data_IF_475172817833
#
_entry.id   IF_475172817833
#
_cell.length_a   1.000
_cell.length_b   1.000
_cell.length_c   1.000
_cell.angle_alpha   90.00
_cell.angle_beta   90.00
_cell.angle_gamma   90.00
#
_symmetry.space_group_name_H-M   'P 1'
#
loop_
_entity.id
_entity.type
_entity.pdbx_description
1 polymer ?
#
# COMPACT_ATOMS: atom_id res chain seq x y z
N UNK A 1 15.80 0.23 19.60
CA UNK A 1 15.51 0.86 20.71
C UNK A 1 15.82 2.72 20.07
N UNK A 2 17.68 2.70 19.40
CA UNK A 2 17.66 4.21 18.89
C UNK A 2 16.87 4.60 18.33
N UNK A 3 16.20 3.91 17.05
CA UNK A 3 15.08 4.58 16.17
C UNK A 3 13.61 4.84 16.93
N UNK A 4 13.23 4.51 17.64
CA UNK A 4 12.14 4.95 18.49
C UNK A 4 12.54 6.13 19.07
N UNK A 5 13.64 6.16 19.87
CA UNK A 5 13.79 7.55 20.57
C UNK A 5 14.30 8.60 19.85
N UNK A 6 15.12 8.67 18.07
CA UNK A 6 15.40 9.45 17.06
C UNK A 6 13.78 10.34 16.87
N UNK A 7 12.90 9.18 16.62
CA UNK A 7 11.65 9.52 16.10
C UNK A 7 10.85 10.16 17.41
N UNK A 8 11.01 9.89 18.39
CA UNK A 8 9.97 10.54 19.54
C UNK A 8 10.84 12.17 19.58
N UNK A 9 12.20 11.92 19.13
CA UNK A 9 12.48 13.26 19.42
C UNK A 9 12.69 14.42 18.43
N UNK A 10 12.88 13.60 17.11
CA UNK A 10 11.97 14.47 16.07
C UNK A 10 10.69 15.11 15.74
N UNK A 11 10.17 13.84 16.60
CA UNK A 11 8.78 14.67 16.60
C UNK A 11 8.10 15.53 17.47
N UNK A 12 8.88 15.49 18.59
CA UNK A 12 8.33 16.69 19.95
C UNK A 12 8.99 17.79 19.59
N UNK A 13 10.17 18.02 18.97
CA UNK A 13 11.26 19.72 18.71
C UNK A 13 10.18 19.94 17.15
N UNK A 14 9.76 19.49 16.17
CA UNK A 14 9.36 20.10 15.33
C UNK A 14 8.10 21.28 15.43
N UNK A 15 7.06 21.23 16.79
CA UNK A 15 6.81 22.33 17.13
C UNK A 15 7.41 23.62 18.11
N UNK A 16 8.90 22.78 18.86
CA UNK A 16 9.45 23.79 19.72
C UNK A 16 10.60 24.71 18.91
N UNK A 17 10.86 23.96 17.37
CA UNK A 17 12.03 24.46 16.72
C UNK A 17 11.13 25.60 15.74
N UNK A 18 11.51 26.90 15.52
CA UNK A 18 11.28 28.11 14.48
C UNK A 18 11.55 28.58 14.07
N UNK A 19 11.43 28.75 12.82
CA UNK A 19 12.29 29.01 11.44
C UNK A 19 11.96 30.67 10.91
N UNK A 20 12.82 31.63 10.64
CA UNK A 20 12.09 32.79 9.60
C UNK A 20 11.70 32.58 8.56
N UNK A 21 10.35 32.50 8.67
CA UNK A 21 9.64 32.61 7.20
C UNK A 21 10.23 34.38 6.55
N UNK A 22 10.07 34.41 5.31
CA UNK A 22 10.26 35.27 4.70
C UNK A 22 9.00 36.46 4.90
N UNK A 23 9.25 37.57 5.83
CA UNK A 23 8.08 38.53 6.30
C UNK A 23 8.23 38.35 7.75
N UNK A 24 9.01 38.41 8.68
CA UNK A 24 8.82 38.77 10.03
C UNK A 24 8.07 38.06 10.94
N UNK A 25 7.54 36.60 10.41
CA UNK A 25 6.84 36.10 11.28
C UNK A 25 7.59 34.72 11.38
N UNK A 26 7.83 33.99 12.36
CA UNK A 26 8.44 33.33 13.39
C UNK A 26 7.52 31.81 12.77
N UNK A 27 7.52 31.02 11.97
CA UNK A 27 7.04 29.64 11.65
C UNK A 27 7.78 28.18 12.33
N UNK A 28 7.10 27.26 12.90
CA UNK A 28 7.49 26.37 13.64
C UNK A 28 7.49 24.72 12.73
N UNK A 29 9.07 24.27 12.79
CA UNK A 29 9.16 23.50 11.85
C UNK A 29 7.57 22.31 11.16
N UNK A 30 6.75 22.49 12.71
CA UNK A 30 6.03 21.52 12.69
C UNK A 30 4.95 22.12 11.52
N UNK A 31 4.64 23.28 11.80
CA UNK A 31 3.92 24.58 10.89
C UNK A 31 3.63 24.39 9.48
N UNK A 32 5.33 24.38 8.81
CA UNK A 32 6.15 24.10 7.26
C UNK A 32 5.58 22.92 7.25
N UNK A 33 6.10 21.65 7.82
CA UNK A 33 5.75 20.24 8.02
C UNK A 33 4.90 20.17 7.13
N UNK A 34 3.76 20.49 8.95
CA UNK A 34 1.99 19.77 8.36
C UNK A 34 1.59 20.78 6.82
N UNK A 35 1.89 21.84 6.47
CA UNK A 35 1.47 22.46 5.43
C UNK A 35 1.99 21.80 4.11
N UNK A 36 2.79 21.09 4.08
CA UNK A 36 3.71 20.40 2.64
C UNK A 36 2.65 18.54 3.26
N UNK A 37 2.58 18.41 3.80
CA UNK A 37 2.26 17.36 4.64
C UNK A 37 0.67 17.21 3.90
N UNK A 38 0.08 18.19 4.30
CA UNK A 38 -1.82 18.05 4.58
C UNK A 38 -1.85 18.68 3.14
N UNK A 39 -1.13 19.47 2.03
CA UNK A 39 -1.61 19.54 0.57
C UNK A 39 -0.84 18.50 0.13
N UNK A 40 -0.37 17.65 0.44
CA UNK A 40 0.37 16.20 -0.69
C UNK A 40 -0.71 15.05 -0.35
N UNK A 41 -0.95 15.39 0.92
CA UNK A 41 -1.87 14.02 1.17
C UNK A 41 -3.33 14.26 0.66
N UNK A 42 -3.85 15.50 0.25
CA UNK A 42 -5.16 15.66 -0.74
C UNK A 42 -5.01 15.10 -1.83
N UNK A 43 -3.55 15.28 -2.57
CA UNK A 43 -3.58 14.59 -3.96
C UNK A 43 -3.47 13.17 -3.86
N UNK A 44 -2.58 12.64 -3.58
CA UNK A 44 -2.03 10.83 -3.27
C UNK A 44 -2.46 10.68 -2.35
N UNK A 45 -2.82 10.83 -1.19
CA UNK A 45 -3.20 10.17 -0.20
C UNK A 45 -2.44 10.48 1.36
N UNK A 46 -2.59 9.71 2.55
CA UNK A 46 -2.03 10.15 3.90
C UNK A 46 -0.79 9.14 3.69
N UNK A 47 0.18 9.31 4.38
CA UNK A 47 1.28 8.33 4.48
C UNK A 47 0.69 6.81 4.93
N UNK A 48 1.20 5.59 4.16
CA UNK A 48 0.85 4.41 4.84
C UNK A 48 1.82 3.98 6.33
N UNK A 49 2.57 4.49 6.33
CA UNK A 49 2.99 4.13 7.73
C UNK A 49 3.41 5.35 8.79
N UNK A 50 3.54 5.02 10.02
CA UNK A 50 3.59 6.07 11.39
C UNK A 50 3.98 7.66 10.94
N UNK A 51 3.76 8.83 11.54
CA UNK A 51 4.51 10.16 10.86
C UNK A 51 4.12 10.36 12.31
N UNK A 52 5.15 11.98 11.98
CA UNK A 52 4.87 12.50 13.42
C UNK A 52 3.70 12.89 14.47
N UNK A 53 2.55 12.34 13.87
CA UNK A 53 1.26 12.78 14.59
C UNK A 53 1.16 11.77 14.99
N UNK A 54 1.55 10.86 15.24
CA UNK A 54 0.92 9.52 15.69
C UNK A 54 1.97 9.16 16.82
N UNK A 55 3.73 10.04 16.83
CA UNK A 55 4.73 9.83 17.43
C UNK A 55 4.30 10.23 18.70
N UNK A 56 3.42 11.88 18.34
CA UNK A 56 3.33 12.85 19.19
C UNK A 56 1.97 12.32 20.01
N UNK A 57 0.99 11.54 19.26
CA UNK A 57 -0.23 11.13 20.61
C UNK A 57 0.37 9.83 21.17
N UNK A 58 1.28 9.01 20.72
CA UNK A 58 1.90 8.01 21.29
C UNK A 58 2.45 8.75 22.88
N UNK A 59 3.06 10.09 22.38
CA UNK A 59 4.06 10.40 23.64
C UNK A 59 3.37 11.08 24.55
N UNK A 60 2.07 11.42 24.14
CA UNK A 60 1.45 12.31 25.07
C UNK A 60 0.86 11.04 26.13
N UNK A 61 0.08 10.38 24.95
CA UNK A 61 -0.23 9.37 26.10
C UNK A 61 0.76 8.80 26.87
N UNK A 62 2.09 8.33 27.02
CA UNK A 62 2.70 7.61 27.72
C UNK A 62 3.43 8.62 28.74
N UNK A 63 3.81 10.20 28.22
CA UNK A 63 4.64 10.50 28.71
C UNK A 63 4.13 11.61 29.21
N UNK A 64 2.77 12.08 28.79
CA UNK A 64 2.66 13.57 29.35
C UNK A 64 2.36 14.28 28.35
N UNK A 65 1.69 15.98 28.70
CA UNK A 65 1.87 16.56 27.88
C UNK A 65 2.99 17.49 27.93
N UNK A 66 4.06 17.77 28.64
CA UNK A 66 5.23 18.42 28.69
C UNK A 66 5.90 17.35 28.41
N UNK A 67 6.97 17.55 27.98
CA UNK A 67 7.97 16.30 27.26
C UNK A 67 9.07 16.45 27.86
N UNK A 68 10.48 15.81 28.23
CA UNK A 68 11.64 16.27 28.39
C UNK A 68 12.59 14.89 28.00
N UNK A 69 13.40 15.30 27.27
CA UNK A 69 14.10 14.22 26.71
C UNK A 69 15.15 13.37 27.36
N UNK A 70 15.06 13.66 28.62
CA UNK A 70 15.77 12.64 29.55
C UNK A 70 14.91 11.72 30.23
N UNK A 71 13.27 11.61 29.72
CA UNK A 71 12.09 11.01 29.59
C UNK A 71 12.41 9.73 29.42
N UNK A 72 13.16 9.40 27.92
CA UNK A 72 13.30 8.76 27.14
C UNK A 72 14.50 7.77 27.23
N UNK A 73 15.51 8.09 28.57
CA UNK A 73 16.61 7.70 28.82
C UNK A 73 15.95 6.34 30.11
N UNK A 74 14.71 6.50 30.20
CA UNK A 74 14.36 5.83 31.31
C UNK A 74 13.37 4.40 30.23
N UNK A 75 13.96 3.25 30.95
CA UNK A 75 14.05 1.56 30.14
C UNK A 75 12.08 1.45 30.13
N UNK A 76 11.50 1.59 31.11
CA UNK A 76 10.26 1.60 31.63
C UNK A 76 9.44 2.04 30.81
N UNK A 77 9.68 3.81 30.64
CA UNK A 77 9.01 4.95 29.54
C UNK A 77 8.98 4.58 28.28
N UNK A 78 10.36 4.02 28.18
CA UNK A 78 10.79 3.36 26.22
C UNK A 78 10.09 1.91 26.13
N UNK A 79 9.97 1.68 26.98
CA UNK A 79 8.91 0.04 26.97
C UNK A 79 7.52 0.33 26.85
N UNK A 80 6.90 1.36 27.24
CA UNK A 80 5.47 1.80 27.20
C UNK A 80 5.23 2.39 25.94
N UNK A 81 6.13 3.35 25.85
CA UNK A 81 5.87 3.94 24.15
C UNK A 81 5.91 3.12 23.00
N UNK A 82 6.76 1.98 23.20
CA UNK A 82 7.03 1.19 22.01
C UNK A 82 6.22 0.65 22.40
N UNK A 83 4.85 -0.39 23.28
CA UNK A 83 3.93 -1.32 23.44
C UNK A 83 2.67 -0.18 22.40
N UNK A 84 2.67 1.16 23.03
CA UNK A 84 1.53 1.97 22.36
C UNK A 84 1.99 2.15 20.98
N UNK A 85 2.84 2.88 20.46
CA UNK A 85 3.48 2.22 18.91
C UNK A 85 3.24 1.14 18.00
N UNK A 86 3.26 0.30 19.18
CA UNK A 86 3.24 -1.17 18.67
C UNK A 86 1.73 -1.17 18.25
N UNK A 87 0.99 -1.04 19.23
CA UNK A 87 -0.66 -1.35 18.91
C UNK A 87 -1.80 -0.26 17.88
N UNK A 88 -0.62 0.59 17.62
CA UNK A 88 -1.10 1.57 16.45
C UNK A 88 -1.33 0.73 14.76
N UNK A 89 -1.81 2.14 14.07
CA UNK A 89 -1.60 0.84 12.50
C UNK A 89 -0.34 0.86 12.07
N UNK A 90 -0.61 -0.38 11.17
CA UNK A 90 0.76 -0.97 10.72
C UNK A 90 0.61 -0.24 9.47
N UNK A 91 1.97 -0.51 8.30
CA UNK A 91 1.65 -0.09 6.84
C UNK A 91 0.73 -1.46 6.67
N UNK A 92 0.64 -1.01 5.33
CA UNK A 92 -0.79 -1.59 4.60
C UNK A 92 -0.40 -2.31 3.04
N UNK A 93 0.95 -1.28 2.45
CA UNK A 93 1.77 -1.49 1.51
C UNK A 93 3.34 -1.86 1.83
N UNK A 94 3.75 -3.10 1.34
CA UNK A 94 5.24 -3.44 1.36
C UNK A 94 6.24 -2.69 0.30
N UNK A 95 6.70 -1.33 0.74
CA UNK A 95 6.94 -0.56 0.13
C UNK A 95 8.91 -1.24 -0.08
N UNK A 96 9.07 -2.42 0.07
CA UNK A 96 10.45 -2.49 -0.10
C UNK A 96 11.57 -2.26 0.76
N UNK A 97 10.92 -1.52 1.54
CA UNK A 97 11.85 -0.98 3.08
C UNK A 97 11.77 -2.39 3.95
N UNK A 98 13.26 -2.80 4.20
CA UNK A 98 13.38 -3.78 5.76
C UNK A 98 13.38 -5.39 4.66
N UNK A 99 13.79 -6.06 5.30
CA UNK A 99 14.07 -7.56 4.50
C UNK A 99 13.13 -8.15 4.94
N UNK A 100 11.87 -8.34 4.01
CA UNK A 100 11.15 -9.21 3.60
C UNK A 100 11.05 -10.33 3.44
N UNK A 101 11.29 -11.94 3.80
CA UNK A 101 11.38 -13.20 3.21
C UNK A 101 10.59 -13.98 3.88
N UNK A 102 9.98 -14.72 2.58
CA UNK A 102 9.02 -15.28 2.91
C UNK A 102 9.26 -16.98 2.63
N UNK A 103 9.35 -18.04 3.97
CA UNK A 103 9.53 -18.82 4.49
C UNK A 103 8.32 -20.11 4.01
N UNK A 104 8.20 -21.31 3.58
CA UNK A 104 7.42 -22.40 3.81
C UNK A 104 6.77 -22.50 5.11
N UNK A 105 5.52 -22.53 5.74
CA UNK A 105 4.38 -22.53 4.45
C UNK A 105 3.85 -21.68 3.99
N UNK A 106 4.01 -20.82 3.05
CA UNK A 106 3.65 -19.91 2.07
C UNK A 106 2.26 -19.27 2.83
N UNK A 107 1.60 -18.14 3.71
CA UNK A 107 0.59 -18.12 3.72
C UNK A 107 0.51 -16.64 3.80
N UNK A 108 -0.73 -15.57 3.70
CA UNK A 108 -0.89 -14.35 3.80
C UNK A 108 -0.42 -13.50 4.98
N UNK A 109 -0.54 -14.26 6.45
CA UNK A 109 -0.14 -14.17 7.58
C UNK A 109 1.39 -13.24 7.46
N UNK A 110 2.01 -14.08 6.45
CA UNK A 110 3.67 -13.89 6.74
C UNK A 110 3.67 -12.45 6.01
N UNK A 111 2.85 -12.27 4.71
CA UNK A 111 3.00 -10.56 4.41
C UNK A 111 2.54 -9.53 5.30
N UNK A 112 1.50 -10.20 6.24
CA UNK A 112 1.11 -9.19 7.59
C UNK A 112 2.15 -8.85 8.69
N UNK A 113 2.84 -10.40 9.18
CA UNK A 113 4.00 -9.68 9.59
C UNK A 113 5.28 -9.19 9.27
N UNK A 114 5.45 -9.08 7.75
CA UNK A 114 6.31 -8.80 7.72
C UNK A 114 5.88 -6.95 7.41
N UNK A 115 4.74 -6.71 7.17
CA UNK A 115 4.23 -5.43 6.92
C UNK A 115 4.51 -4.91 8.61
N UNK A 116 4.20 -5.41 9.42
CA UNK A 116 4.45 -4.98 10.99
C UNK A 116 5.98 -4.88 10.83
N UNK A 117 6.69 -5.76 10.68
CA UNK A 117 8.16 -5.50 10.99
C UNK A 117 8.47 -4.55 10.49
N UNK A 118 8.11 -3.77 9.36
CA UNK A 118 8.41 -2.68 8.66
C UNK A 118 7.84 -1.38 9.47
N UNK A 119 6.94 -1.58 10.43
CA UNK A 119 6.23 -0.43 10.96
C UNK A 119 7.81 0.68 11.72
N UNK A 120 7.42 1.49 11.16
CA UNK A 120 8.04 3.19 12.10
C UNK A 120 7.63 4.00 11.48
N UNK A 121 8.55 5.19 12.45
CA UNK A 121 7.84 6.74 11.95
C UNK A 121 8.88 6.56 10.27
N UNK A 122 7.78 7.31 9.54
CA UNK A 122 8.41 8.20 8.15
C UNK A 122 8.35 9.60 8.16
N UNK A 123 9.06 10.37 8.18
CA UNK A 123 9.16 11.80 8.50
C UNK A 123 8.28 12.41 7.01
N UNK A 124 8.54 12.15 6.07
CA UNK A 124 7.35 12.50 4.66
C UNK A 124 7.43 10.76 4.40
N UNK A 125 6.49 10.21 4.85
CA UNK A 125 6.09 8.16 4.73
C UNK A 125 5.74 8.20 3.18
N UNK A 126 5.86 7.31 2.37
CA UNK A 126 5.21 7.36 1.19
C UNK A 126 3.81 7.12 1.34
N UNK A 127 2.85 7.34 0.20
CA UNK A 127 0.97 7.93 0.79
C UNK A 127 1.36 5.77 0.22
N UNK A 128 -0.22 6.01 0.95
CA UNK A 128 -1.15 4.63 0.16
C UNK A 128 -1.56 4.61 -0.50
N UNK A 129 -1.86 4.00 -1.69
CA UNK A 129 -2.54 3.98 -2.55
C UNK A 129 -3.10 2.71 -2.96
N UNK A 130 -4.18 2.70 -3.41
CA UNK A 130 -5.35 1.54 -3.47
C UNK A 130 -5.04 0.69 -4.18
N UNK A 131 -3.88 0.95 -5.62
CA UNK A 131 -3.45 0.16 -6.70
C UNK A 131 -2.94 -0.67 -6.20
N UNK A 132 -1.53 0.19 -5.19
CA UNK A 132 -0.79 -0.70 -4.73
C UNK A 132 -0.90 -1.79 -3.87
N UNK A 133 -2.06 -1.72 -3.12
CA UNK A 133 -2.47 -2.65 -2.74
C UNK A 133 -3.91 -3.52 -3.34
N UNK A 134 -3.98 -3.37 -4.08
CA UNK A 134 -4.59 -4.38 -5.18
C UNK A 134 -3.58 -5.41 -5.44
N UNK A 135 -2.37 -4.52 -6.25
CA UNK A 135 -1.18 -5.40 -6.62
C UNK A 135 -0.65 -6.40 -5.66
N UNK A 136 -0.26 -5.95 -4.47
CA UNK A 136 0.29 -6.69 -3.29
C UNK A 136 -0.32 -8.01 -2.85
N UNK A 137 -2.04 -7.88 -2.89
CA UNK A 137 -2.96 -9.15 -2.47
C UNK A 137 -3.26 -9.68 -3.54
N UNK A 138 -2.44 -9.84 -5.17
CA UNK A 138 -2.50 -10.14 -6.63
C UNK A 138 -0.87 -10.67 -6.79
N UNK A 139 -0.42 -10.76 -5.71
CA UNK A 139 1.30 -11.36 -6.18
C UNK A 139 1.64 -12.15 -4.63
N UNK A 140 2.67 -12.96 -4.88
CA UNK A 140 3.25 -13.69 -3.82
C UNK A 140 3.44 -12.62 -2.78
N UNK A 141 3.15 -13.20 -1.59
CA UNK A 141 2.69 -14.34 -1.28
C UNK A 141 1.11 -14.90 -1.52
N UNK A 142 0.28 -13.80 -1.72
CA UNK A 142 -0.69 -13.78 -0.84
C UNK A 142 -1.88 -14.23 -2.49
N UNK A 143 -1.52 -15.09 -3.53
CA UNK A 143 -1.90 -15.96 -4.71
C UNK A 143 -1.21 -17.16 -4.62
N UNK A 144 -0.59 -17.66 -3.89
CA UNK A 144 -0.13 -19.25 -3.80
C UNK A 144 1.42 -19.48 -4.86
N UNK A 145 1.61 -20.60 -5.46
CA UNK A 145 2.38 -21.02 -6.55
C UNK A 145 1.72 -21.22 -7.74
N UNK A 146 2.50 -20.90 -8.84
CA UNK A 146 1.96 -21.21 -10.37
C UNK A 146 1.16 -22.97 -10.59
N UNK A 147 0.42 -22.97 -10.77
CA UNK A 147 -0.11 -24.16 -11.43
C UNK A 147 -0.35 -24.61 -12.75
N UNK A 148 -0.25 -23.60 -13.48
CA UNK A 148 -0.65 -23.80 -15.32
C UNK A 148 0.61 -24.59 -15.81
N UNK A 149 0.71 -24.55 -17.07
CA UNK A 149 1.66 -25.01 -17.94
C UNK A 149 2.65 -24.17 -18.85
N UNK A 150 1.40 -22.98 -18.84
CA UNK A 150 2.40 -21.86 -20.08
C UNK A 150 3.38 -20.60 -19.20
N UNK A 151 3.97 -19.76 -19.94
CA UNK A 151 4.84 -18.97 -19.04
C UNK A 151 4.64 -17.50 -18.87
N UNK A 152 3.47 -17.34 -18.17
CA UNK A 152 2.62 -16.00 -18.15
C UNK A 152 3.67 -14.74 -17.83
N UNK A 153 3.18 -13.63 -18.38
CA UNK A 153 3.81 -12.94 -18.21
C UNK A 153 4.44 -12.35 -16.70
N UNK A 154 3.60 -12.76 -15.67
CA UNK A 154 3.45 -12.41 -13.87
C UNK A 154 4.27 -13.58 -13.27
N UNK A 155 4.61 -14.65 -14.04
CA UNK A 155 5.65 -15.50 -13.89
C UNK A 155 7.31 -15.08 -13.49
N UNK A 156 7.96 -15.75 -12.54
CA UNK A 156 9.19 -16.19 -12.09
C UNK A 156 9.42 -17.18 -11.25
N UNK A 157 10.71 -17.53 -11.88
CA UNK A 157 11.21 -18.66 -11.03
C UNK A 157 11.86 -18.48 -9.45
N UNK A 158 11.66 -18.85 -8.45
CA UNK A 158 12.24 -18.10 -7.24
C UNK A 158 12.33 -19.61 -6.65
N UNK A 159 13.61 -19.37 -5.51
CA UNK A 159 14.07 -20.62 -4.73
C UNK A 159 12.95 -22.08 -4.31
N UNK A 160 11.68 -21.05 -4.27
CA UNK A 160 10.51 -22.19 -3.90
C UNK A 160 9.53 -22.43 -5.17
N UNK A 161 10.20 -22.31 -6.26
CA UNK A 161 9.70 -22.06 -7.27
C UNK A 161 8.71 -21.21 -8.10
N UNK A 162 8.15 -21.67 -9.31
CA UNK A 162 7.17 -20.70 -10.20
C UNK A 162 6.35 -19.99 -9.33
N UNK A 163 6.23 -18.43 -9.45
CA UNK A 163 5.61 -17.82 -8.17
C UNK A 163 5.11 -16.39 -9.30
N UNK A 164 3.76 -16.13 -8.56
CA UNK A 164 3.33 -14.85 -9.45
C UNK A 164 4.48 -13.59 -8.88
N UNK A 165 5.47 -12.86 -9.84
CA UNK A 165 6.37 -12.13 -9.16
C UNK A 165 5.62 -10.72 -9.34
N UNK A 166 5.53 -10.21 -10.24
CA UNK A 166 4.51 -9.04 -10.78
C UNK A 166 3.11 -9.00 -10.89
N UNK A 167 3.05 -7.80 -11.18
CA UNK A 167 1.22 -7.45 -11.40
C UNK A 167 1.28 -7.47 -12.76
N UNK A 168 -0.04 -6.89 -13.33
CA UNK A 168 -0.14 -6.30 -14.54
C UNK A 168 -1.39 -4.95 -14.13
N UNK A 169 -1.10 -4.19 -15.12
CA UNK A 169 -2.23 -3.31 -14.95
C UNK A 169 -3.40 -3.46 -15.15
N UNK A 170 -4.28 -4.64 -15.76
CA UNK A 170 -4.72 -5.10 -15.90
C UNK A 170 -5.78 -5.82 -14.47
N UNK A 171 -4.91 -6.00 -13.52
CA UNK A 171 -5.02 -6.41 -12.48
C UNK A 171 -6.04 -5.88 -11.74
N UNK A 172 -5.70 -4.14 -11.96
CA UNK A 172 -6.69 -2.88 -11.20
C UNK A 172 -7.55 -3.15 -11.79
N UNK A 173 -8.02 -3.19 -13.29
CA UNK A 173 -9.29 -2.85 -13.97
C UNK A 173 -10.01 -4.14 -13.62
N UNK A 174 -9.64 -5.08 -13.19
CA UNK A 174 -10.30 -6.35 -12.78
C UNK A 174 -10.92 -6.05 -11.29
N UNK A 175 -9.96 -5.32 -10.62
CA UNK A 175 -10.14 -5.72 -9.00
C UNK A 175 -11.61 -4.23 -9.15
N UNK A 176 -11.39 -3.22 -10.36
CA UNK A 176 -12.86 -2.26 -10.29
C UNK A 176 -13.70 -2.43 -11.06
N UNK A 177 -14.26 -4.22 -11.64
CA UNK A 177 -15.08 -4.57 -12.00
C UNK A 177 -15.12 -4.92 -13.52
N UNK A 178 -13.70 -4.54 -14.07
CA UNK A 178 -13.72 -4.83 -15.58
C UNK A 178 -13.44 -6.77 -15.86
N UNK A 179 -14.57 -6.92 -16.50
CA UNK A 179 -14.48 -8.37 -16.93
C UNK A 179 -13.68 -8.85 -17.92
N UNK A 180 -13.61 -7.93 -18.95
CA UNK A 180 -12.44 -7.77 -19.87
C UNK A 180 -11.17 -7.91 -19.57
N UNK A 181 -11.20 -7.32 -18.47
CA UNK A 181 -9.43 -6.92 -18.05
C UNK A 181 -9.04 -8.61 -17.13
N UNK A 182 -9.98 -9.67 -16.95
CA UNK A 182 -10.33 -10.80 -16.22
C UNK A 182 -10.29 -11.95 -17.86
N UNK A 183 -10.41 -11.59 -18.55
CA UNK A 183 -11.06 -12.37 -19.40
C UNK A 183 -9.19 -12.61 -20.21
N UNK A 184 -8.86 -11.48 -20.67
CA UNK A 184 -7.04 -11.35 -21.05
C UNK A 184 -6.45 -11.67 -20.23
N UNK A 185 -6.56 -11.51 -18.98
CA UNK A 185 -5.23 -12.21 -17.53
C UNK A 185 -5.54 -13.62 -17.63
N UNK A 186 -6.96 -14.42 -17.81
CA UNK A 186 -7.18 -15.63 -17.75
C UNK A 186 -6.44 -16.21 -19.15
N UNK A 187 -6.86 -15.73 -20.08
CA UNK A 187 -6.46 -15.95 -21.54
C UNK A 187 -5.11 -16.45 -21.97
N UNK A 188 -4.08 -15.16 -20.84
CA UNK A 188 -2.54 -15.63 -21.00
C UNK A 188 -2.25 -16.03 -20.15
N UNK A 189 -2.76 -17.12 -18.99
CA UNK A 189 -2.60 -17.84 -17.66
C UNK A 189 -1.82 -16.95 -16.77
N UNK A 190 -1.95 -15.83 -16.39
CA UNK A 190 -1.50 -14.92 -15.54
C UNK A 190 -2.68 -14.89 -14.37
N UNK A 191 -4.01 -16.18 -14.42
CA UNK A 191 -4.73 -16.17 -13.32
C UNK A 191 -4.98 -17.38 -12.44
N UNK A 192 -3.48 -18.67 -13.12
CA UNK A 192 -3.07 -19.79 -12.61
C UNK A 192 -2.30 -20.24 -11.60
N UNK A 193 -2.77 -19.38 -10.08
CA UNK A 193 -2.18 -19.59 -9.42
C UNK A 193 -2.85 -20.21 -7.93
N UNK A 194 -2.51 -21.29 -7.11
CA UNK A 194 -2.69 -21.39 -6.08
C UNK A 194 -2.23 -22.04 -4.59
N UNK A 195 -2.49 -21.87 -3.75
CA UNK A 195 -1.79 -22.31 -1.99
C UNK A 195 -2.88 -23.16 -1.67
N UNK A 196 -2.18 -23.23 -0.21
CA UNK A 196 -3.09 -24.05 0.28
C UNK A 196 -4.26 -23.53 0.62
N UNK A 197 -4.81 -21.96 1.64
CA UNK A 197 -5.96 -21.34 1.66
C UNK A 197 -5.80 -20.45 0.81
N UNK A 198 -5.10 -20.16 -0.46
CA UNK A 198 -5.30 -18.81 -1.38
C UNK A 198 -5.42 -19.27 -2.85
N UNK A 199 -5.61 -18.44 -3.55
CA UNK A 199 -5.67 -18.40 -5.07
C UNK A 199 -5.55 -17.51 -5.73
N UNK A 200 -5.65 -16.77 -6.91
CA UNK A 200 -5.50 -15.66 -7.48
C UNK A 200 -7.30 -15.08 -7.57
N UNK A 201 -8.22 -16.00 -7.75
CA UNK A 201 -9.44 -15.87 -8.32
C UNK A 201 -9.86 -15.81 -6.50
N UNK A 202 -9.59 -16.27 -5.82
CA UNK A 202 -10.53 -15.86 -4.34
C UNK A 202 -9.69 -14.27 -4.12
N UNK A 203 -8.36 -14.25 -3.93
CA UNK A 203 -7.86 -13.26 -3.46
C UNK A 203 -8.92 -11.83 -4.44
N UNK A 204 -8.86 -12.21 -5.98
CA UNK A 204 -9.49 -11.05 -6.59
C UNK A 204 -11.27 -10.88 -6.59
N UNK A 205 -11.62 -11.53 -6.04
CA UNK A 205 -12.78 -11.75 -5.61
C UNK A 205 -13.04 -11.01 -3.91
N UNK A 206 -12.08 -11.37 -3.02
CA UNK A 206 -12.19 -10.38 -1.81
C UNK A 206 -11.96 -8.77 -2.26
N UNK A 207 -10.83 -8.87 -3.01
CA UNK A 207 -10.64 -7.16 -3.33
C UNK A 207 -11.75 -6.58 -3.99
N UNK A 208 -12.82 -7.34 -5.02
CA UNK A 208 -13.82 -7.01 -5.84
C UNK A 208 -15.08 -6.45 -4.75
N UNK A 209 -14.87 -7.20 -4.03
CA UNK A 209 -16.63 -6.82 -2.51
C UNK A 209 -15.75 -5.79 -1.98
N UNK A 210 -14.60 -5.80 -1.51
CA UNK A 210 -13.91 -4.99 -0.80
C UNK A 210 -13.77 -3.47 -1.31
N UNK A 211 -13.67 -3.47 -2.78
CA UNK A 211 -13.57 -1.54 -3.17
C UNK A 211 -15.16 -1.80 -3.92
N UNK A 212 -15.88 -2.46 -4.25
CA UNK A 212 -17.75 -2.63 -4.58
C UNK A 212 -18.11 -2.12 -3.29
N UNK A 213 -17.88 -2.15 -1.95
CA UNK A 213 -18.49 -1.98 -1.28
C UNK A 213 -17.90 -0.38 -0.05
N UNK A 214 -17.18 0.34 -1.09
CA UNK A 214 -16.68 2.01 -1.24
C UNK A 214 -17.77 2.50 -1.77
N UNK A 215 -17.76 3.73 -0.31
CA UNK A 215 -19.13 4.51 -1.09
C UNK A 215 -18.67 5.77 -1.85
N UNK A 216 -19.38 6.74 -2.64
CA UNK A 216 -19.32 8.15 -3.13
C UNK A 216 -18.29 8.61 -2.39
N UNK A 217 -18.46 8.84 -1.00
CA UNK A 217 -17.65 9.42 0.08
C UNK A 217 -15.80 8.88 0.10
N UNK A 218 -16.43 7.89 0.19
CA UNK A 218 -14.68 7.06 -0.14
C UNK A 218 -14.00 6.83 -1.09
N UNK A 219 -14.61 7.02 -2.37
CA UNK A 219 -13.86 7.27 -3.77
C UNK A 219 -13.35 9.11 -3.83
N UNK A 220 -14.06 9.39 -3.31
CA UNK A 220 -13.65 11.18 -3.26
C UNK A 220 -12.86 11.71 -2.11
N UNK A 221 -12.14 11.03 -1.42
CA UNK A 221 -11.54 11.02 -0.30
C UNK A 221 -10.30 12.02 -0.36
N UNK A 222 -9.85 11.64 -1.52
CA UNK A 222 -8.61 12.77 -2.22
C UNK A 222 -8.65 12.44 -3.86
N UNK A 223 -7.49 13.36 -4.71
CA UNK A 223 -7.88 13.24 -6.23
C UNK A 223 -7.57 11.52 -6.24
N UNK A 224 -6.42 11.15 -5.88
CA UNK A 224 -5.84 10.12 -6.46
C UNK A 224 -7.22 8.84 -6.63
N UNK A 225 -7.76 8.91 -5.80
CA UNK A 225 -9.37 8.04 -5.67
C UNK A 225 -9.89 7.89 -6.04
N UNK A 226 -10.49 10.13 -6.23
CA UNK A 226 -11.23 10.43 -7.65
C UNK A 226 -10.83 10.16 -8.80
N UNK A 227 -9.95 10.55 -9.35
CA UNK A 227 -9.50 10.28 -10.29
C UNK A 227 -9.83 8.19 -10.88
N UNK A 228 -9.58 7.18 -10.06
CA UNK A 228 -9.70 6.01 -10.25
C UNK A 228 -10.87 5.96 -10.31
N UNK A 229 -11.61 6.24 -9.41
CA UNK A 229 -13.40 6.21 -9.55
C UNK A 229 -13.69 6.76 -10.76
N UNK A 230 -13.10 7.86 -11.23
CA UNK A 230 -13.59 8.59 -12.84
C UNK A 230 -13.62 7.45 -13.59
N UNK A 231 -12.94 6.75 -13.95
CA UNK A 231 -12.16 5.75 -14.87
C UNK A 231 -13.37 4.18 -14.70
N UNK A 232 -14.34 3.91 -13.34
CA UNK A 232 -14.87 3.34 -13.15
C UNK A 232 -15.98 3.11 -14.50
N UNK A 233 -16.36 4.02 -14.83
CA UNK A 233 -17.54 4.01 -16.25
C UNK A 233 -17.07 3.50 -17.25
N UNK A 234 -15.82 3.49 -17.47
CA UNK A 234 -15.45 3.10 -18.68
C UNK A 234 -15.14 1.50 -18.61
N UNK A 235 -15.08 0.70 -17.61
CA UNK A 235 -14.72 -0.98 -18.01
C UNK A 235 -16.18 -1.77 -17.40
N UNK A 236 -17.65 -0.91 -17.30
CA UNK A 236 -18.94 -1.83 -17.85
C UNK A 236 -18.75 -2.30 -19.13
N UNK A 237 -19.99 -3.14 -19.36
CA UNK A 237 -20.82 -3.60 -19.83
C UNK A 237 -21.84 -2.25 -20.84
N UNK A 238 -21.21 -2.43 -21.96
CA UNK A 238 -22.06 -1.26 -23.09
C UNK A 238 -22.95 -2.29 -23.60
N UNK A 239 -24.88 -2.55 -22.90
CA UNK A 239 -25.52 -3.32 -23.71
C UNK A 239 -26.48 -3.13 -24.20
N UNK A 240 -27.80 -3.40 -24.37
CA UNK A 240 -28.82 -2.84 -25.29
C UNK A 240 -29.37 -1.57 -24.71
N UNK A 241 -29.19 -0.13 -25.19
CA UNK A 241 -29.78 1.16 -25.38
C UNK A 241 -28.16 1.65 -25.84
N UNK A 242 -27.18 1.54 -25.96
CA UNK A 242 -26.15 1.88 -26.59
C UNK A 242 -25.88 1.76 -28.12
N UNK A 243 -25.00 2.71 -28.93
CA UNK A 243 -25.28 2.64 -30.18
C UNK A 243 -24.43 0.99 -30.43
N UNK A 244 -24.74 0.15 -31.69
CA UNK A 244 -24.21 -1.11 -32.00
C UNK A 244 -22.93 -1.28 -31.89
N UNK A 245 -21.63 -0.54 -32.23
CA UNK A 245 -20.20 -0.70 -32.37
C UNK A 245 -19.79 -0.66 -30.93
N UNK A 246 -20.84 0.16 -29.76
CA UNK A 246 -20.25 0.01 -28.59
C UNK A 246 -20.21 -1.24 -27.79
N UNK A 247 -21.29 -1.76 -28.28
CA UNK A 247 -22.01 -3.30 -27.61
C UNK A 247 -20.53 -4.26 -27.93
N UNK A 248 -19.43 -4.18 -28.97
CA UNK A 248 -18.48 -5.16 -29.13
C UNK A 248 -17.55 -5.68 -28.72
N UNK A 249 -16.30 -6.38 -28.34
CA UNK A 249 -15.52 -6.45 -27.62
C UNK A 249 -14.30 -5.61 -28.19
N UNK A 250 -14.17 -5.01 -29.49
CA UNK A 250 -13.61 -4.05 -29.96
C UNK A 250 -13.61 -2.67 -28.87
N UNK A 251 -14.50 -2.42 -28.25
CA UNK A 251 -15.09 -0.93 -28.04
C UNK A 251 -14.49 -1.45 -26.73
N UNK A 252 -15.03 -2.57 -26.19
CA UNK A 252 -14.54 -2.77 -24.47
C UNK A 252 -13.38 -2.94 -24.49
N UNK A 253 -12.34 -2.94 -25.34
CA UNK A 253 -10.90 -3.07 -25.58
C UNK A 253 -10.30 -1.70 -25.90
N UNK A 254 -11.26 -1.06 -26.61
CA UNK A 254 -10.42 0.34 -26.66
C UNK A 254 -11.01 1.07 -24.86
N UNK A 255 -12.04 0.93 -24.71
CA UNK A 255 -12.17 1.57 -23.37
C UNK A 255 -11.40 1.06 -21.78
N UNK A 256 -10.78 0.02 -21.96
CA UNK A 256 -10.20 -0.67 -21.00
C UNK A 256 -8.80 -0.26 -21.45
N UNK A 257 -8.14 -0.31 -22.65
CA UNK A 257 -6.76 0.81 -23.16
C UNK A 257 -7.19 1.98 -22.31
N UNK A 258 -7.87 2.87 -22.82
CA UNK A 258 -8.10 4.17 -22.10
C UNK A 258 -8.20 4.12 -20.61
N UNK A 259 -8.75 3.11 -20.02
CA UNK A 259 -9.02 3.08 -18.58
C UNK A 259 -7.34 3.46 -18.20
N UNK A 260 -6.66 1.87 -18.89
CA UNK A 260 -5.00 1.72 -18.15
C UNK A 260 -4.26 2.99 -19.24
N UNK A 261 -4.44 4.06 -20.02
CA UNK A 261 -3.45 5.23 -20.82
C UNK A 261 -4.18 5.80 -19.29
N UNK A 262 -4.69 6.16 -18.89
CA UNK A 262 -4.76 7.44 -17.95
C UNK A 262 -4.23 6.99 -16.70
N UNK A 263 -4.67 5.38 -16.07
CA UNK A 263 -4.19 5.27 -14.91
C UNK A 263 -2.44 4.65 -15.01
N UNK A 264 -1.84 4.92 -15.99
CA UNK A 264 -0.58 4.48 -16.47
C UNK A 264 0.16 6.43 -16.21
N UNK A 265 -0.78 6.79 -16.32
CA UNK A 265 -0.39 8.54 -16.29
C UNK A 265 -0.51 8.88 -14.63
N UNK A 266 -1.67 9.05 -13.97
CA UNK A 266 -1.92 8.69 -12.43
C UNK A 266 -0.86 8.24 -11.59
N UNK A 267 -0.19 6.86 -11.85
CA UNK A 267 0.78 6.30 -11.49
C UNK A 267 1.94 7.01 -11.68
N UNK A 268 2.61 7.38 -13.28
CA UNK A 268 3.45 8.58 -13.56
C UNK A 268 3.67 9.48 -12.48
N UNK A 269 2.86 10.65 -12.79
CA UNK A 269 2.67 11.75 -11.69
C UNK A 269 2.74 12.06 -10.44
N UNK A 270 1.81 10.69 -9.49
CA UNK A 270 2.43 10.05 -8.14
C UNK A 270 3.88 9.33 -8.12
N UNK A 271 4.68 8.90 -8.53
CA UNK A 271 5.40 7.94 -8.42
C UNK A 271 6.20 7.99 -7.54
N UNK A 272 6.96 9.42 -6.83
CA UNK A 272 7.43 10.07 -5.64
C UNK A 272 7.10 9.89 -4.74
N UNK A 273 5.46 9.64 -4.69
CA UNK A 273 4.80 10.27 -3.37
C UNK A 273 4.12 8.71 -3.23
N UNK A 274 3.94 8.02 -3.92
CA UNK A 274 2.91 6.45 -3.62
C UNK A 274 4.28 5.51 -3.26
N UNK A 275 3.34 4.98 -2.28
CA UNK A 275 3.87 3.85 -1.41
C UNK A 275 3.80 2.55 -2.76
N UNK A 276 5.31 2.30 -3.58
CA UNK A 276 5.41 0.78 -4.57
C UNK A 276 4.79 -0.03 -3.63
N UNK A 277 3.75 -1.36 -4.45
CA UNK A 277 3.90 -2.92 -3.82
C UNK A 277 5.19 -3.13 -4.35
N UNK A 278 5.69 -3.69 -3.66
CA UNK A 278 7.00 -4.82 -3.67
C UNK A 278 6.64 -6.57 -3.62
N UNK A 279 7.13 -7.24 -4.70
CA UNK A 279 6.96 -8.85 -3.91
C UNK A 279 7.91 -9.38 -3.01
N UNK A 280 7.69 -9.51 -2.03
CA UNK A 280 8.45 -10.22 -0.93
C UNK A 280 9.54 -11.41 -1.31
N UNK A 281 10.46 -11.49 -0.86
CA UNK A 281 11.49 -12.65 -1.75
C UNK A 281 11.41 -13.84 -1.03
N UNK A 282 10.97 -14.80 -1.51
CA UNK A 282 10.61 -15.70 -1.23
C UNK A 282 12.42 -17.07 -0.48
N UNK A 283 12.32 -17.86 0.33
CA UNK A 283 13.27 -18.06 1.16
C UNK A 283 13.38 -19.69 1.27
N UNK A 284 14.71 -20.20 1.51
CA UNK A 284 14.18 -21.32 1.79
C UNK A 284 15.25 -21.77 3.30
N UNK A 285 15.71 -20.66 3.61
CA UNK A 285 16.26 -20.32 4.96
C UNK A 285 15.68 -20.85 6.18
N UNK A 286 15.56 -22.09 7.13
CA UNK A 286 14.84 -21.93 8.20
C UNK A 286 15.06 -20.44 9.30
N UNK A 287 13.83 -20.37 9.87
CA UNK A 287 14.03 -18.85 10.57
C UNK A 287 14.92 -18.67 11.61
N UNK A 288 15.42 -18.00 11.74
CA UNK A 288 16.32 -17.55 12.89
C UNK A 288 15.89 -17.92 14.00
N UNK A 289 16.57 -18.68 15.17
CA UNK A 289 15.82 -18.59 16.88
C UNK A 289 16.14 -17.43 17.42
N UNK A 290 14.80 -17.35 17.41
CA UNK A 290 14.37 -16.06 18.63
C UNK A 290 15.46 -16.14 19.92
N UNK A 291 16.70 -15.42 19.77
CA UNK A 291 17.31 -15.41 21.42
C UNK A 291 15.93 -15.16 22.61
N UNK A 292 16.82 -16.29 23.75
CA UNK A 292 15.95 -17.19 24.86
C UNK A 292 16.05 -15.58 25.59
#
# INVERSE_FOLDING_TARGET
PIATIQASLISAELPNVSLRAQRSNLTTCWEIWNRIYSVTSFFVGTADDLTPYEYLEAMEKVLGTSFDASQLADEEALLNLKAELAQMRNPEIYGGSGVCLIAPPVTKEKLYQCLADTKGMRFMGQRFVPDSYMFQNLVFPAVGMYVGQNEPFTLKMTILGPQRCFPRGLDVMAVLGSERAYEVLKAEGDTEYQGEDTSYDEQLSELREEFGALTEKDWNRNLYWAWLYALKPLLGDFAEGYPAFMQTDAWKDKELQTALASWTELRHDTILYAKQSYTPAATAMPPQPQPV
#
